data_IF_824932287855
#
_entry.id   IF_824932287855
#
_cell.length_a   1.000
_cell.length_b   1.000
_cell.length_c   1.000
_cell.angle_alpha   90.00
_cell.angle_beta   90.00
_cell.angle_gamma   90.00
#
_symmetry.space_group_name_H-M   'P 1'
#
loop_
_entity.id
_entity.type
_entity.pdbx_description
1 polymer ?
#
# COMPACT_ATOMS: atom_id res chain seq x y z
N UNK A 1 37.30 44.25 3.69
CA UNK A 1 36.73 43.21 3.21
C UNK A 1 35.69 42.35 3.90
N UNK A 2 35.09 42.56 5.20
CA UNK A 2 33.79 41.36 5.52
C UNK A 2 32.73 41.70 4.58
N UNK A 3 32.48 42.64 3.41
CA UNK A 3 31.33 42.46 2.11
C UNK A 3 31.29 41.15 1.85
N UNK A 4 32.47 40.35 1.40
CA UNK A 4 31.71 38.91 0.63
C UNK A 4 31.72 37.81 1.64
N UNK A 5 32.14 38.01 2.93
CA UNK A 5 31.65 37.16 3.78
C UNK A 5 30.15 37.07 3.83
N UNK A 6 29.56 38.64 4.05
CA UNK A 6 27.95 38.39 4.62
C UNK A 6 27.53 38.04 3.32
N UNK A 7 27.86 38.49 1.79
CA UNK A 7 27.41 38.27 0.83
C UNK A 7 27.24 36.63 0.26
N UNK A 8 27.98 35.70 0.52
CA UNK A 8 28.17 34.22 0.65
C UNK A 8 26.99 33.74 1.74
N UNK A 9 26.99 34.47 3.07
CA UNK A 9 26.05 33.95 4.11
C UNK A 9 23.94 34.66 3.52
N UNK A 10 24.21 35.57 2.44
CA UNK A 10 22.94 36.11 2.21
C UNK A 10 22.31 35.41 0.78
N UNK A 11 23.61 34.61 -0.14
CA UNK A 11 22.86 33.56 -0.78
C UNK A 11 22.79 32.41 -0.42
N UNK A 12 23.13 32.01 0.92
CA UNK A 12 23.33 30.66 1.82
C UNK A 12 21.71 30.77 2.16
N UNK A 13 21.09 32.33 2.94
CA UNK A 13 19.70 32.54 3.17
C UNK A 13 18.55 32.37 2.12
N UNK A 14 19.27 32.56 0.49
CA UNK A 14 18.30 32.84 -0.18
C UNK A 14 18.05 31.74 -0.94
N UNK A 15 19.06 30.77 -0.22
CA UNK A 15 18.98 29.00 -1.34
C UNK A 15 18.00 28.21 -0.29
N UNK A 16 18.14 28.56 1.13
CA UNK A 16 17.26 27.71 1.93
C UNK A 16 15.99 28.55 1.70
N UNK A 17 15.49 29.98 1.87
CA UNK A 17 14.44 30.28 1.48
C UNK A 17 13.78 29.27 0.30
N UNK A 18 14.34 29.18 -0.61
CA UNK A 18 13.63 28.56 -2.33
C UNK A 18 13.48 27.48 -1.30
N UNK A 19 14.64 26.66 -0.68
CA UNK A 19 14.57 24.95 -0.33
C UNK A 19 13.74 24.85 0.69
N UNK A 20 13.83 25.93 1.45
CA UNK A 20 11.79 25.87 2.26
C UNK A 20 10.40 25.82 2.21
N UNK A 21 10.55 26.72 0.78
CA UNK A 21 9.27 26.83 0.10
C UNK A 21 8.92 25.88 -0.36
N UNK A 22 9.96 24.89 -1.50
CA UNK A 22 9.95 24.10 -2.25
C UNK A 22 9.50 22.59 -1.20
N UNK A 23 10.60 22.22 -0.02
CA UNK A 23 9.63 21.64 1.03
C UNK A 23 8.67 21.65 1.62
N UNK A 24 8.33 22.97 1.84
CA UNK A 24 6.68 23.12 2.42
C UNK A 24 5.59 22.47 1.47
N UNK A 25 6.11 23.27 0.23
CA UNK A 25 4.82 23.07 -0.89
C UNK A 25 4.28 21.32 -0.58
N UNK A 26 2.85 20.70 -0.54
CA UNK A 26 2.18 19.55 -0.83
C UNK A 26 2.92 18.98 -1.76
N UNK A 27 4.12 18.37 -1.91
CA UNK A 27 4.74 17.71 -3.25
C UNK A 27 3.76 16.40 -3.26
N UNK A 28 3.28 16.00 -4.57
CA UNK A 28 2.93 15.07 -4.73
C UNK A 28 3.56 13.51 -4.17
N UNK A 29 2.97 12.72 -3.49
CA UNK A 29 3.74 11.62 -2.48
C UNK A 29 4.55 11.13 -3.58
N UNK A 30 4.39 10.29 -4.80
CA UNK A 30 5.11 9.82 -5.80
C UNK A 30 6.35 10.33 -6.07
N UNK A 31 6.49 11.97 -6.00
CA UNK A 31 7.97 12.66 -6.08
C UNK A 31 8.69 12.87 -4.38
N UNK A 32 7.66 13.16 -3.60
CA UNK A 32 8.13 12.81 -2.30
C UNK A 32 9.11 11.43 -2.28
N UNK A 33 8.27 10.22 -2.53
CA UNK A 33 8.98 8.76 -2.48
C UNK A 33 9.91 8.30 -2.75
N UNK A 34 9.97 9.07 -3.89
CA UNK A 34 11.13 9.06 -5.34
C UNK A 34 12.32 9.67 -4.68
N UNK A 35 12.32 10.93 -4.07
CA UNK A 35 13.30 11.94 -3.86
C UNK A 35 13.73 11.54 -2.44
N UNK A 36 12.70 11.04 -1.50
CA UNK A 36 13.25 10.57 -0.55
C UNK A 36 14.21 9.44 0.22
N UNK A 37 13.76 8.40 -1.33
CA UNK A 37 14.65 7.60 -1.19
C UNK A 37 15.93 7.17 -1.88
N UNK A 38 16.13 8.11 -3.37
CA UNK A 38 16.91 8.35 -3.45
C UNK A 38 17.94 9.32 -2.29
N UNK A 39 17.48 10.19 -1.58
CA UNK A 39 18.30 10.76 -0.46
C UNK A 39 18.49 9.96 0.58
N UNK A 40 17.07 9.20 0.97
CA UNK A 40 18.02 8.25 2.29
C UNK A 40 18.94 7.24 2.06
N UNK A 41 19.32 6.50 0.57
CA UNK A 41 19.72 5.54 0.48
C UNK A 41 21.49 5.98 -0.23
N UNK A 42 21.32 7.24 -0.35
CA UNK A 42 22.46 7.45 -0.81
C UNK A 42 23.80 8.24 0.02
N UNK A 43 24.68 7.31 -0.03
CA UNK A 43 26.03 7.93 0.73
C UNK A 43 26.32 9.24 0.57
N UNK A 44 26.04 10.04 -0.66
CA UNK A 44 26.50 11.33 -0.80
C UNK A 44 25.79 11.93 -0.34
N UNK A 45 24.83 12.29 0.35
CA UNK A 45 23.88 12.89 1.08
C UNK A 45 24.10 12.73 2.36
N UNK A 46 24.69 11.30 3.35
CA UNK A 46 25.20 11.50 4.35
C UNK A 46 26.30 12.65 4.87
N UNK A 47 27.15 12.71 3.34
CA UNK A 47 28.16 13.67 3.04
C UNK A 47 27.93 14.69 2.95
N UNK A 48 26.75 15.34 2.07
CA UNK A 48 26.48 16.63 2.12
C UNK A 48 25.73 17.36 2.99
N UNK A 49 25.33 16.27 4.00
CA UNK A 49 24.76 16.69 5.57
C UNK A 49 25.61 17.17 6.73
N UNK A 50 26.48 16.49 6.26
CA UNK A 50 27.82 16.55 7.40
C UNK A 50 29.05 17.78 6.88
N UNK A 51 28.96 18.08 5.28
CA UNK A 51 29.00 19.71 4.62
C UNK A 51 28.05 20.91 5.77
N UNK A 52 27.03 20.44 5.17
CA UNK A 52 26.33 21.59 5.52
C UNK A 52 26.03 21.93 7.30
N UNK A 53 26.47 21.19 7.90
CA UNK A 53 26.43 21.13 9.60
C UNK A 53 27.96 21.79 9.76
N UNK A 54 29.35 21.92 8.77
CA UNK A 54 30.38 22.54 8.84
C UNK A 54 30.04 23.63 8.52
N UNK A 55 29.42 24.38 7.19
CA UNK A 55 28.74 25.86 6.65
C UNK A 55 27.72 26.15 8.05
N UNK A 56 26.69 25.69 8.69
CA UNK A 56 25.95 26.62 9.63
C UNK A 56 27.02 26.67 10.99
N UNK A 57 27.99 25.59 11.36
CA UNK A 57 29.08 26.26 12.34
C UNK A 57 30.17 27.61 12.06
N UNK A 58 30.10 27.85 10.82
CA UNK A 58 30.91 28.73 10.06
C UNK A 58 29.78 29.70 10.11
N UNK A 59 28.72 29.91 9.85
CA UNK A 59 28.18 30.65 10.13
C UNK A 59 28.01 31.60 11.47
N UNK A 60 27.67 30.46 12.23
CA UNK A 60 27.89 30.52 13.67
C UNK A 60 28.97 31.71 14.42
N UNK A 61 29.88 31.08 13.72
CA UNK A 61 31.37 31.62 14.09
C UNK A 61 31.21 33.29 13.46
N UNK A 62 30.72 33.38 12.45
CA UNK A 62 30.43 34.78 11.89
C UNK A 62 28.96 35.72 12.49
N UNK A 63 27.93 35.24 13.32
CA UNK A 63 26.92 35.57 14.18
C UNK A 63 28.05 36.21 15.17
N UNK A 64 29.06 34.95 16.43
CA UNK A 64 29.84 35.32 17.31
C UNK A 64 30.77 36.73 17.09
N UNK A 65 31.36 36.65 16.03
CA UNK A 65 31.88 37.82 15.37
C UNK A 65 31.38 38.89 15.62
N UNK A 66 30.28 39.07 14.40
CA UNK A 66 29.30 40.25 14.66
C UNK A 66 28.49 40.63 15.76
N UNK A 67 28.30 40.25 16.97
CA UNK A 67 28.25 40.16 18.33
C UNK A 67 28.84 40.90 18.84
N UNK A 68 30.43 40.06 18.67
CA UNK A 68 31.70 40.64 19.62
C UNK A 68 31.58 42.08 18.71
N UNK A 69 31.67 42.51 17.61
CA UNK A 69 31.96 43.82 16.80
C UNK A 69 31.23 44.97 17.07
N UNK A 70 28.85 44.24 17.28
CA UNK A 70 28.43 45.18 18.04
C UNK A 70 28.83 46.13 19.27
N UNK A 71 29.28 44.54 20.22
CA UNK A 71 29.92 45.04 22.01
C UNK A 71 30.80 46.12 21.87
N UNK A 72 31.76 46.00 20.83
CA UNK A 72 32.48 46.62 20.88
C UNK A 72 32.73 48.13 20.58
N UNK A 73 31.90 48.23 19.64
CA UNK A 73 31.18 49.32 18.83
C UNK A 73 30.79 49.96 19.89
N UNK A 74 29.91 49.43 20.66
CA UNK A 74 28.74 50.19 21.61
C UNK A 74 29.58 50.51 22.63
N UNK A 75 30.48 49.95 23.59
CA UNK A 75 31.80 50.39 23.87
C UNK A 75 32.41 51.56 24.25
N UNK A 76 33.09 51.44 22.84
CA UNK A 76 33.99 52.75 21.70
C UNK A 76 32.80 54.03 21.71
N UNK A 77 31.56 53.89 21.42
CA UNK A 77 30.85 55.22 21.48
C UNK A 77 30.66 55.47 22.56
N UNK A 78 30.65 54.62 23.88
CA UNK A 78 30.26 55.28 25.35
C UNK A 78 31.84 55.97 25.84
N UNK A 79 33.07 55.70 25.56
CA UNK A 79 33.85 55.65 25.75
C UNK A 79 34.17 57.28 25.25
N UNK A 80 33.90 57.32 23.89
CA UNK A 80 33.94 58.57 23.01
C UNK A 80 33.24 59.65 23.49
N UNK A 81 31.44 59.67 23.91
CA UNK A 81 31.09 60.41 24.59
C UNK A 81 31.60 60.76 25.75
N UNK A 82 31.65 60.07 26.84
CA UNK A 82 32.88 60.48 28.23
C UNK A 82 34.08 61.19 27.97
N UNK A 83 34.30 60.98 26.77
CA UNK A 83 36.04 61.82 26.56
C UNK A 83 35.38 62.86 25.78
N UNK A 84 34.30 63.54 25.16
CA UNK A 84 33.86 64.43 24.48
C UNK A 84 34.38 64.39 23.32
N UNK A 85 34.68 63.52 22.40
CA UNK A 85 35.06 63.26 21.37
C UNK A 85 34.03 62.76 20.32
N UNK A 86 32.88 64.13 20.23
CA UNK A 86 32.02 63.90 19.41
C UNK A 86 31.96 63.63 17.64
N UNK A 87 33.21 64.11 17.26
CA UNK A 87 33.51 64.26 16.15
C UNK A 87 33.79 62.36 15.41
N UNK A 88 34.25 61.50 16.50
CA UNK A 88 34.57 60.25 16.26
C UNK A 88 33.12 59.28 16.30
N UNK A 89 31.87 59.64 16.69
CA UNK A 89 30.69 58.98 16.89
C UNK A 89 30.05 58.86 15.56
N UNK A 90 30.24 59.55 14.83
CA UNK A 90 29.60 59.60 13.34
C UNK A 90 29.76 57.69 12.83
N UNK A 91 31.24 57.34 12.59
CA UNK A 91 31.95 56.35 12.16
C UNK A 91 31.59 54.98 12.90
N UNK A 92 31.92 55.79 14.11
CA UNK A 92 31.35 54.29 15.25
C UNK A 92 30.27 53.61 15.37
N UNK A 93 29.08 54.91 14.80
CA UNK A 93 27.89 54.22 15.03
C UNK A 93 27.28 53.97 13.27
N UNK A 94 28.29 54.36 12.56
CA UNK A 94 28.48 53.47 11.31
C UNK A 94 28.22 52.07 11.40
N UNK A 95 29.57 51.84 12.32
CA UNK A 95 30.47 50.70 12.17
C UNK A 95 29.26 49.73 12.93
N UNK A 96 28.65 50.43 13.92
CA UNK A 96 27.90 49.55 14.64
C UNK A 96 26.14 48.83 14.39
N UNK A 97 25.85 49.90 13.08
CA UNK A 97 24.72 49.71 12.20
C UNK A 97 24.67 48.31 11.64
N UNK A 98 26.43 48.54 10.65
CA UNK A 98 26.63 47.61 9.79
C UNK A 98 27.00 46.28 10.45
N UNK A 99 27.37 45.69 11.64
CA UNK A 99 27.29 45.31 12.05
C UNK A 99 26.37 44.16 12.94
N UNK A 100 25.27 45.44 13.45
CA UNK A 100 23.60 45.00 13.79
C UNK A 100 23.23 44.29 12.84
N UNK A 101 22.95 44.67 11.45
CA UNK A 101 22.63 44.34 9.91
C UNK A 101 22.55 42.51 10.07
N UNK A 102 24.54 42.42 10.42
CA UNK A 102 24.97 41.74 10.21
C UNK A 102 24.52 40.48 10.96
N UNK A 103 24.05 40.98 12.37
CA UNK A 103 23.63 39.56 13.58
C UNK A 103 22.73 39.46 13.04
N UNK A 104 21.83 40.14 12.45
CA UNK A 104 20.31 40.08 11.98
C UNK A 104 20.39 38.75 10.81
N UNK A 105 21.04 39.29 9.82
CA UNK A 105 21.59 38.18 8.34
C UNK A 105 21.75 36.79 8.76
N UNK A 106 22.87 36.69 9.55
CA UNK A 106 23.70 35.32 10.19
C UNK A 106 22.68 34.94 11.20
N UNK A 107 21.76 35.65 11.93
CA UNK A 107 21.04 34.60 12.91
C UNK A 107 19.75 34.43 12.40
N UNK A 108 19.31 35.04 11.21
CA UNK A 108 17.68 34.44 10.46
C UNK A 108 18.52 32.66 9.63
N UNK A 109 19.33 33.19 8.99
CA UNK A 109 20.03 32.19 8.22
C UNK A 109 19.93 30.86 9.33
N UNK A 110 20.53 31.01 10.33
CA UNK A 110 21.15 29.98 11.22
C UNK A 110 19.78 28.97 12.19
N UNK A 111 18.99 30.32 11.91
CA UNK A 111 16.91 29.93 12.38
C UNK A 111 16.21 29.27 11.91
N UNK A 112 16.80 29.46 10.26
CA UNK A 112 15.96 28.94 8.76
C UNK A 112 16.66 27.29 8.85
N UNK A 113 17.85 27.57 8.96
CA UNK A 113 18.44 26.25 8.88
C UNK A 113 18.17 25.33 9.71
N UNK A 114 17.86 25.44 11.19
CA UNK A 114 17.43 24.82 11.89
C UNK A 114 15.86 24.93 11.90
N UNK A 115 14.68 25.30 11.70
CA UNK A 115 13.23 24.51 10.74
C UNK A 115 13.96 24.13 9.25
N UNK A 116 14.61 24.28 8.59
CA UNK A 116 15.10 22.93 7.48
C UNK A 116 15.45 21.86 7.66
N UNK A 117 16.29 21.85 9.09
CA UNK A 117 16.69 20.07 10.08
C UNK A 117 15.54 19.71 10.69
N UNK A 118 14.76 20.34 11.04
CA UNK A 118 13.64 19.89 11.80
C UNK A 118 12.25 19.25 10.42
N UNK A 119 12.25 20.19 9.89
CA UNK A 119 11.17 19.95 8.89
C UNK A 119 11.43 18.64 7.97
N UNK A 120 12.61 18.77 7.80
CA UNK A 120 13.56 17.62 6.68
C UNK A 120 13.20 16.15 7.68
N UNK A 121 13.49 16.20 9.16
CA UNK A 121 13.48 14.76 9.84
C UNK A 121 12.17 14.83 9.88
N UNK A 122 11.11 15.99 10.30
CA UNK A 122 9.58 15.40 10.28
C UNK A 122 9.17 14.47 9.19
N UNK A 123 9.44 15.12 8.09
CA UNK A 123 9.43 14.60 6.43
C UNK A 123 8.99 13.20 6.60
N UNK A 124 10.92 13.25 6.58
CA UNK A 124 11.01 11.52 6.79
C UNK A 124 10.40 10.63 8.01
N UNK A 125 9.80 11.38 9.20
CA UNK A 125 9.47 10.53 9.87
C UNK A 125 8.29 10.19 9.58
N UNK A 126 7.32 10.87 8.90
CA UNK A 126 5.97 10.69 8.30
C UNK A 126 6.41 10.07 6.85
N UNK A 127 7.18 9.87 6.81
CA UNK A 127 7.09 8.84 5.43
C UNK A 127 7.89 7.71 5.30
N UNK A 128 8.63 7.32 6.50
CA UNK A 128 8.79 5.90 7.24
C UNK A 128 7.76 5.42 7.56
N UNK A 129 6.82 6.28 8.27
CA UNK A 129 5.61 5.95 9.33
C UNK A 129 4.54 5.04 7.99
N UNK A 130 4.03 5.72 7.01
CA UNK A 130 3.60 5.59 6.02
C UNK A 130 4.01 4.82 5.30
N UNK A 131 5.43 4.24 4.99
CA UNK A 131 5.55 2.77 4.38
C UNK A 131 5.25 1.72 5.34
N UNK A 132 5.46 1.83 6.64
CA UNK A 132 5.13 0.88 7.33
C UNK A 132 3.27 0.34 7.24
N UNK A 133 2.62 1.59 7.47
CA UNK A 133 1.38 1.25 7.26
C UNK A 133 1.11 0.59 5.68
N UNK A 134 1.16 1.06 5.01
CA UNK A 134 1.31 0.33 3.07
C UNK A 134 1.72 -0.88 3.52
N UNK A 135 2.85 -1.40 3.94
CA UNK A 135 3.08 -2.72 3.75
C UNK A 135 2.20 -3.25 5.11
N UNK A 136 2.03 -3.03 6.11
CA UNK A 136 1.00 -3.46 6.77
C UNK A 136 -0.40 -3.77 6.20
N UNK A 137 -0.85 -2.96 5.32
CA UNK A 137 -2.32 -2.89 4.61
C UNK A 137 -1.71 -3.92 3.74
N UNK A 138 -0.80 -3.57 2.69
CA UNK A 138 -0.45 -5.19 1.61
C UNK A 138 -0.66 -6.25 2.37
N UNK A 139 0.23 -6.82 3.03
CA UNK A 139 0.41 -7.86 3.89
C UNK A 139 -0.90 -8.30 4.28
N UNK A 140 -1.90 -7.38 4.96
CA UNK A 140 -3.28 -7.87 5.70
C UNK A 140 -4.13 -8.74 4.53
N UNK A 141 -4.06 -7.22 3.27
CA UNK A 141 -4.45 -7.85 2.13
C UNK A 141 -4.32 -8.99 1.43
N UNK A 142 -2.74 -9.42 1.47
CA UNK A 142 -2.16 -10.78 1.17
C UNK A 142 -2.79 -11.84 2.20
N UNK A 143 -2.87 -11.50 3.34
CA UNK A 143 -3.19 -12.67 4.00
C UNK A 143 -4.61 -13.06 3.86
N UNK A 144 -5.65 -11.68 3.92
CA UNK A 144 -7.06 -12.23 3.17
C UNK A 144 -7.39 -13.11 2.39
N UNK A 145 -6.55 -12.57 0.88
CA UNK A 145 -6.70 -12.83 -0.02
C UNK A 145 -5.89 -14.40 -0.26
N UNK A 146 -4.92 -15.02 0.32
CA UNK A 146 -4.64 -16.30 0.45
C UNK A 146 -6.01 -16.80 1.24
N UNK A 147 -6.42 -16.47 2.30
CA UNK A 147 -7.56 -17.35 3.37
C UNK A 147 -8.70 -17.45 2.57
N UNK A 148 -9.10 -16.32 1.75
CA UNK A 148 -10.17 -16.70 0.15
C UNK A 148 -9.96 -17.31 -0.27
N UNK A 149 -8.55 -17.20 -0.54
CA UNK A 149 -8.36 -17.84 -1.73
C UNK A 149 -8.65 -19.67 -1.65
N UNK A 150 -7.98 -20.12 -0.68
CA UNK A 150 -8.11 -21.29 -0.20
C UNK A 150 -9.70 -21.83 0.17
N UNK A 151 -10.17 -21.22 0.82
CA UNK A 151 -11.86 -21.10 1.02
C UNK A 151 -12.27 -21.34 -0.26
N UNK A 152 -12.01 -20.88 -1.24
CA UNK A 152 -12.88 -21.10 -2.22
C UNK A 152 -11.88 -22.59 -3.20
N UNK A 153 -10.94 -22.47 -3.19
CA UNK A 153 -10.29 -24.22 -3.45
C UNK A 153 -10.94 -25.59 -2.95
N UNK A 154 -11.24 -25.29 -1.66
CA UNK A 154 -11.82 -26.03 -0.87
C UNK A 154 -13.46 -26.35 -1.33
N UNK A 155 -13.69 -25.56 -1.41
CA UNK A 155 -15.61 -25.44 -2.12
C UNK A 155 -15.57 -25.90 -3.43
N UNK A 156 -14.81 -25.36 -4.45
CA UNK A 156 -14.63 -26.30 -5.64
C UNK A 156 -14.06 -27.55 -5.30
N UNK A 157 -13.19 -27.82 -4.58
CA UNK A 157 -13.26 -29.45 -4.32
C UNK A 157 -14.52 -30.38 -4.04
N UNK A 158 -15.64 -29.81 -2.84
CA UNK A 158 -16.65 -29.82 -2.80
C UNK A 158 -17.41 -30.00 -3.58
N UNK A 159 -17.46 -29.37 -4.19
CA UNK A 159 -18.61 -29.22 -5.57
C UNK A 159 -18.26 -30.24 -6.15
N UNK A 160 -17.18 -30.74 -6.87
CA UNK A 160 -16.40 -31.36 -8.19
C UNK A 160 -16.80 -32.73 -7.47
N UNK A 161 -16.54 -32.84 -6.08
CA UNK A 161 -16.87 -34.29 -5.56
C UNK A 161 -18.67 -34.78 -5.90
N UNK A 162 -19.28 -33.94 -5.10
CA UNK A 162 -21.16 -33.18 -5.93
C UNK A 162 -21.76 -33.85 -6.64
N UNK A 163 -20.52 -32.62 -7.55
CA UNK A 163 -21.15 -33.52 -9.40
C UNK A 163 -20.90 -34.70 -9.59
N UNK A 164 -19.49 -35.52 -8.92
CA UNK A 164 -19.41 -36.69 -9.84
C UNK A 164 -20.03 -37.93 -8.80
N UNK A 165 -20.43 -37.32 -7.68
CA UNK A 165 -21.78 -38.42 -7.06
C UNK A 165 -22.98 -38.40 -7.95
N UNK A 166 -23.17 -36.93 -8.10
CA UNK A 166 -24.67 -36.86 -8.86
C UNK A 166 -24.31 -37.29 -10.26
N UNK A 167 -23.37 -37.33 -10.74
CA UNK A 167 -23.25 -38.14 -12.19
C UNK A 167 -23.44 -39.64 -12.17
N UNK A 168 -22.90 -39.88 -10.93
CA UNK A 168 -23.05 -41.63 -11.18
C UNK A 168 -24.58 -42.13 -10.79
N UNK A 169 -25.15 -41.06 -9.80
CA UNK A 169 -26.26 -41.49 -9.59
C UNK A 169 -27.37 -41.46 -10.28
N UNK A 170 -27.16 -40.31 -11.39
CA UNK A 170 -27.70 -40.28 -13.05
C UNK A 170 -27.90 -41.68 -13.64
N UNK A 171 -26.11 -41.94 -13.97
CA UNK A 171 -25.91 -43.18 -14.90
C UNK A 171 -26.86 -44.80 -13.67
N UNK A 172 -26.45 -44.84 -12.34
CA UNK A 172 -27.25 -45.93 -12.37
C UNK A 172 -28.77 -45.55 -12.35
N UNK A 173 -29.70 -44.17 -12.29
CA UNK A 173 -30.94 -44.46 -12.26
C UNK A 173 -31.34 -44.71 -14.01
N UNK A 174 -30.76 -44.14 -14.75
CA UNK A 174 -30.68 -44.25 -16.24
C UNK A 174 -30.63 -46.51 -16.49
N UNK A 175 -29.52 -46.90 -16.01
CA UNK A 175 -29.36 -48.26 -15.90
C UNK A 175 -30.81 -49.32 -15.46
N UNK A 176 -31.26 -48.65 -14.39
CA UNK A 176 -32.33 -48.82 -13.75
C UNK A 176 -33.50 -48.47 -14.58
N UNK A 177 -33.96 -47.45 -15.17
CA UNK A 177 -34.88 -47.10 -15.74
C UNK A 177 -34.94 -48.22 -17.50
N UNK A 178 -33.42 -48.48 -18.04
CA UNK A 178 -33.20 -50.00 -18.99
C UNK A 178 -33.45 -51.00 -18.56
N UNK A 179 -33.05 -51.62 -17.45
CA UNK A 179 -33.89 -52.64 -16.96
C UNK A 179 -35.22 -52.57 -16.84
N UNK A 180 -35.90 -51.48 -16.27
CA UNK A 180 -37.69 -51.86 -16.03
C UNK A 180 -38.31 -51.95 -17.14
N UNK A 181 -38.01 -50.97 -17.96
CA UNK A 181 -38.16 -51.19 -19.47
C UNK A 181 -37.83 -52.36 -20.15
N UNK A 182 -37.18 -53.37 -20.18
CA UNK A 182 -36.70 -54.48 -20.48
C UNK A 182 -37.52 -55.68 -19.71
N UNK A 183 -37.83 -55.55 -18.26
CA UNK A 183 -38.21 -56.58 -17.56
C UNK A 183 -39.71 -56.36 -17.89
N UNK A 184 -40.29 -55.26 -18.22
CA UNK A 184 -41.79 -54.94 -18.34
C UNK A 184 -41.96 -55.41 -19.69
N UNK A 185 -41.14 -55.36 -21.09
CA UNK A 185 -41.33 -56.06 -22.00
C UNK A 185 -41.43 -57.70 -21.82
N UNK A 186 -40.18 -57.58 -21.36
CA UNK A 186 -40.54 -59.68 -20.16
C UNK A 186 -41.80 -59.83 -19.86
N UNK A 187 -42.54 -58.76 -19.13
CA UNK A 187 -43.81 -59.69 -18.40
C UNK A 187 -44.53 -59.83 -19.71
N UNK A 188 -44.67 -58.42 -20.34
CA UNK A 188 -45.89 -58.40 -21.40
C UNK A 188 -45.85 -59.41 -22.21
N UNK A 189 -44.33 -60.34 -22.83
CA UNK A 189 -44.32 -61.13 -23.70
C UNK A 189 -44.70 -62.85 -23.00
N UNK A 190 -44.25 -62.70 -21.43
CA UNK A 190 -45.11 -64.11 -20.94
C UNK A 190 -45.92 -63.74 -20.30
N UNK A 191 -46.93 -62.69 -19.96
CA UNK A 191 -48.42 -62.69 -20.30
C UNK A 191 -49.06 -62.86 -21.55
N UNK A 192 -48.42 -62.59 -22.60
CA UNK A 192 -49.24 -63.20 -23.84
C UNK A 192 -48.82 -64.78 -23.98
N UNK A 193 -47.49 -65.17 -23.67
CA UNK A 193 -47.43 -66.83 -24.18
C UNK A 193 -48.46 -67.56 -22.56
N UNK A 194 -48.94 -67.17 -21.42
CA UNK A 194 -49.80 -67.28 -20.60
C UNK A 194 -50.84 -67.39 -20.88
N UNK A 195 -51.54 -66.48 -21.54
CA UNK A 195 -52.82 -66.11 -22.42
C UNK A 195 -52.96 -67.11 -23.27
N UNK A 196 -52.03 -67.52 -24.44
CA UNK A 196 -52.11 -68.01 -25.31
C UNK A 196 -52.33 -69.61 -24.93
N UNK A 197 -51.26 -69.95 -23.68
CA UNK A 197 -51.50 -71.55 -23.30
C UNK A 197 -53.25 -71.43 -22.44
N UNK A 198 -53.27 -71.12 -21.66
CA UNK A 198 -54.92 -71.03 -21.31
C UNK A 198 -56.01 -71.11 -21.95
N UNK A 199 -55.64 -70.27 -23.52
CA UNK A 199 -56.41 -70.71 -24.28
C UNK A 199 -56.88 -71.82 -25.21
N UNK A 200 -55.48 -72.80 -25.27
CA UNK A 200 -54.97 -73.84 -25.76
C UNK A 200 -55.04 -74.86 -25.07
N UNK A 201 -55.22 -74.66 -23.69
CA UNK A 201 -55.78 -75.58 -22.77
C UNK A 201 -57.40 -75.75 -22.33
N UNK A 202 -57.91 -74.53 -22.60
CA UNK A 202 -59.36 -74.31 -22.65
C UNK A 202 -59.80 -75.16 -24.00
N UNK A 203 -58.92 -75.16 -25.32
CA UNK A 203 -59.65 -75.84 -26.08
C UNK A 203 -59.36 -77.64 -25.98
N UNK A 204 -58.49 -77.81 -25.38
CA UNK A 204 -57.40 -79.35 -25.30
C UNK A 204 -58.67 -79.71 -24.04
N UNK A 205 -59.34 -79.61 -23.26
CA UNK A 205 -60.26 -79.95 -22.21
C UNK A 205 -62.03 -80.05 -22.85
N UNK A 206 -62.48 -78.97 -24.12
CA UNK A 206 -63.22 -78.91 -24.75
C UNK A 206 -63.54 -79.77 -25.83
N UNK A 207 -62.16 -80.43 -26.28
CA UNK A 207 -62.09 -81.44 -26.98
C UNK A 207 -62.43 -82.97 -25.96
N UNK A 208 -61.20 -83.16 -25.19
CA UNK A 208 -61.55 -84.20 -24.12
C UNK A 208 -62.61 -84.59 -23.48
N UNK A 209 -63.50 -83.48 -23.34
CA UNK A 209 -64.62 -83.38 -23.07
C UNK A 209 -66.21 -83.58 -24.40
N UNK A 210 -65.47 -83.91 -25.59
CA UNK A 210 -66.36 -84.32 -26.55
C UNK A 210 -66.18 -85.96 -27.26
N UNK A 211 -65.34 -86.90 -26.68
CA UNK A 211 -65.22 -88.00 -26.16
C UNK A 211 -65.36 -88.82 -25.39
N UNK A 212 -66.50 -89.79 -24.68
CA UNK A 212 -67.41 -90.60 -25.44
C UNK A 212 -68.41 -90.67 -24.05
N UNK A 213 -69.26 -91.95 -24.05
CA UNK A 213 -70.37 -91.71 -25.05
C UNK A 213 -72.12 -91.62 -24.51
N UNK A 214 -72.69 -91.20 -25.50
CA UNK A 214 -73.68 -91.92 -24.83
C UNK A 214 -74.39 -92.80 -26.29
N UNK A 215 -75.14 -94.18 -25.60
CA UNK A 215 -75.76 -95.12 -26.35
C UNK A 215 -77.32 -95.02 -26.38
N UNK A 216 -77.56 -95.20 -27.44
CA UNK A 216 -79.36 -95.48 -27.76
C UNK A 216 -80.27 -94.40 -28.26
N UNK A 217 -80.64 -94.10 -29.43
CA UNK A 217 -81.82 -95.16 -29.72
C UNK A 217 -82.12 -94.56 -31.12
N UNK A 218 -83.16 -95.88 -31.71
CA UNK A 218 -83.17 -96.19 -32.95
C UNK A 218 -82.86 -96.46 -34.18
#
# INVERSE_FOLDING_TARGET
>A
MATLQYTLVFSVMVAEICGFFLLILPMPERWKRGMFKAIGTSKIIKLSTRYLLFIYGFIGLLLLDSIQKVKRSNDAIKQAHLQGMDSVAPTLHATKVYAQRNIYLSGITLFLGLIMLSTFNLIRNILEASQELDKTKINAMGDAYSKSKEKLDEKIKMLRKELDETTQDIEKYKKMEIDYNNLKKQTENSYKEFIRLSEQHESLQNEQSGQIPDKKDK
#
